data_IF_633901856257
#
_entry.id   IF_633901856257
#
_cell.length_a   1.000
_cell.length_b   1.000
_cell.length_c   1.000
_cell.angle_alpha   90.00
_cell.angle_beta   90.00
_cell.angle_gamma   90.00
#
_symmetry.space_group_name_H-M   'P 1'
#
loop_
_entity.id
_entity.type
_entity.pdbx_description
1 polymer ?
#
# COMPACT_ATOMS: atom_id res chain seq x y z
N UNK A 1 -9.22 5.65 -4.94
CA UNK A 1 -8.12 4.65 -4.78
C UNK A 1 -9.02 4.57 -3.14
N UNK A 2 -9.06 6.07 -2.51
CA UNK A 2 -9.70 5.63 -1.25
C UNK A 2 -11.06 4.64 -1.08
N UNK A 3 -11.88 4.90 -1.83
CA UNK A 3 -13.49 4.20 -2.39
C UNK A 3 -13.22 2.96 -3.01
N UNK A 4 -11.69 2.72 -3.55
CA UNK A 4 -11.11 1.76 -4.09
C UNK A 4 -10.79 0.46 -2.84
N UNK A 5 -10.21 1.09 -2.17
CA UNK A 5 -9.59 0.22 -1.38
C UNK A 5 -11.29 -0.33 -0.30
N UNK A 6 -11.64 0.67 0.37
CA UNK A 6 -12.51 0.48 0.65
C UNK A 6 -13.63 -0.77 0.40
N UNK A 7 -13.87 -0.62 -0.92
CA UNK A 7 -15.12 -1.74 -1.67
C UNK A 7 -14.15 -2.62 -1.76
N UNK A 8 -12.68 -3.25 -2.16
CA UNK A 8 -11.73 -4.35 -2.15
C UNK A 8 -11.84 -4.94 -0.63
N UNK A 9 -12.55 -4.17 0.70
CA UNK A 9 -12.37 -4.59 1.93
C UNK A 9 -11.01 -4.00 2.82
N UNK A 10 -10.37 -2.82 2.08
CA UNK A 10 -8.98 -2.95 2.79
C UNK A 10 -9.38 -1.46 3.41
N UNK A 11 -10.46 -1.27 4.09
CA UNK A 11 -11.01 -0.47 5.07
C UNK A 11 -10.51 -0.01 6.17
N UNK A 12 -8.98 -0.27 6.62
CA UNK A 12 -7.52 0.18 7.17
C UNK A 12 -6.61 0.99 6.25
N UNK A 13 -7.03 1.27 5.05
CA UNK A 13 -6.33 2.25 3.75
C UNK A 13 -7.76 2.75 3.02
N UNK A 14 -8.46 2.82 3.64
CA UNK A 14 -10.18 2.95 2.89
C UNK A 14 -10.67 4.94 3.68
N UNK A 15 -11.60 4.75 3.51
CA UNK A 15 -12.54 5.79 4.60
C UNK A 15 -11.77 6.31 5.66
N UNK A 16 -11.37 5.30 6.69
CA UNK A 16 -10.60 5.56 8.01
C UNK A 16 -9.58 6.32 7.52
N UNK A 17 -8.81 6.98 6.25
CA UNK A 17 -7.67 7.30 6.15
C UNK A 17 -8.14 9.04 5.54
N UNK A 18 -9.42 9.46 5.69
CA UNK A 18 -9.93 10.63 5.09
C UNK A 18 -9.40 11.82 6.30
N UNK A 19 -9.82 11.36 7.39
CA UNK A 19 -9.61 11.97 8.27
C UNK A 19 -8.34 12.74 8.22
N UNK A 20 -7.27 11.25 8.32
CA UNK A 20 -5.81 11.67 8.42
C UNK A 20 -4.70 12.51 7.56
N UNK A 21 -5.56 12.49 6.14
CA UNK A 21 -4.95 13.29 5.48
C UNK A 21 -5.82 14.57 5.31
N UNK A 22 -6.55 14.86 5.67
CA UNK A 22 -7.26 15.64 6.04
C UNK A 22 -6.43 17.06 6.92
N UNK A 23 -6.43 16.18 8.26
CA UNK A 23 -5.05 16.71 9.32
C UNK A 23 -3.84 17.43 8.71
N UNK A 24 -3.36 16.07 7.75
CA UNK A 24 -1.63 16.13 7.36
C UNK A 24 -2.00 17.59 6.00
N UNK A 25 -3.03 17.80 5.05
CA UNK A 25 -2.77 18.84 4.66
C UNK A 25 -3.36 20.08 5.34
N UNK A 26 -3.83 20.26 5.92
CA UNK A 26 -4.60 21.31 7.44
C UNK A 26 -3.20 21.94 8.07
N UNK A 27 -2.43 20.91 8.22
CA UNK A 27 -1.07 21.13 9.53
C UNK A 27 0.35 21.38 8.41
N UNK A 28 -0.16 21.59 6.95
CA UNK A 28 1.17 21.44 5.81
C UNK A 28 1.87 20.12 5.86
N UNK A 29 1.90 19.04 6.92
CA UNK A 29 2.08 17.67 6.30
C UNK A 29 2.11 17.62 4.69
N UNK A 30 0.96 17.66 4.20
CA UNK A 30 1.07 17.15 2.59
C UNK A 30 0.43 18.98 2.06
N UNK A 31 1.17 18.76 0.80
CA UNK A 31 1.09 19.20 -0.40
C UNK A 31 -0.12 20.07 -0.92
N UNK A 32 -1.61 20.54 -0.45
CA UNK A 32 -2.42 20.31 -1.30
C UNK A 32 -2.71 20.74 -2.62
N UNK A 33 -1.10 21.48 -3.51
CA UNK A 33 -1.32 21.75 -4.71
C UNK A 33 0.21 21.52 -5.11
N UNK A 34 0.50 20.23 -4.95
CA UNK A 34 1.97 20.09 -5.64
C UNK A 34 2.18 19.79 -6.54
N UNK A 35 3.32 20.64 -7.36
CA UNK A 35 3.95 20.43 -8.95
C UNK A 35 4.99 19.02 -8.74
N UNK A 36 3.76 18.27 -9.42
CA UNK A 36 4.61 16.73 -9.55
C UNK A 36 5.56 16.35 -10.98
N UNK A 37 7.43 16.65 -10.93
CA UNK A 37 8.11 17.18 -11.80
C UNK A 37 8.68 15.35 -11.70
N UNK A 38 8.50 14.99 -12.97
CA UNK A 38 8.98 13.94 -13.79
C UNK A 38 10.48 14.25 -14.51
N UNK A 39 11.36 13.04 -14.22
CA UNK A 39 12.79 13.10 -14.21
C UNK A 39 13.40 11.87 -14.72
N UNK A 40 13.13 11.75 -16.12
CA UNK A 40 14.19 10.54 -16.95
C UNK A 40 15.25 10.25 -16.82
N UNK A 41 16.04 9.65 -15.69
CA UNK A 41 17.27 9.58 -15.70
C UNK A 41 17.77 8.66 -16.70
N UNK A 42 17.34 8.00 -17.19
CA UNK A 42 17.74 7.03 -18.45
C UNK A 42 16.46 6.13 -19.41
N UNK A 43 16.48 5.85 -20.31
CA UNK A 43 15.67 5.73 -21.15
C UNK A 43 14.31 4.35 -20.54
N UNK A 44 14.67 3.65 -19.16
CA UNK A 44 13.66 2.61 -18.63
C UNK A 44 13.29 3.01 -16.92
N UNK A 45 14.14 4.68 -17.26
CA UNK A 45 14.22 4.74 -15.30
C UNK A 45 13.81 6.15 -15.26
N UNK A 46 12.56 6.78 -14.47
CA UNK A 46 12.02 7.68 -14.09
C UNK A 46 12.11 7.70 -13.06
N UNK A 47 12.46 9.35 -12.00
CA UNK A 47 12.24 9.67 -10.73
C UNK A 47 10.84 10.25 -10.76
N UNK A 48 9.75 10.45 -9.98
CA UNK A 48 8.87 11.18 -9.66
C UNK A 48 8.72 12.10 -8.59
N UNK A 49 9.36 13.54 -8.81
CA UNK A 49 9.69 14.18 -7.57
C UNK A 49 8.09 14.82 -7.06
N UNK A 50 7.99 14.73 -5.96
CA UNK A 50 6.13 14.68 -5.61
C UNK A 50 5.86 15.92 -4.68
N UNK A 51 6.42 17.00 -4.54
CA UNK A 51 6.24 17.96 -3.67
C UNK A 51 5.32 18.18 -2.67
N UNK A 52 5.89 16.84 -1.65
CA UNK A 52 4.16 16.73 -0.51
C UNK A 52 3.18 16.41 -0.79
N UNK A 53 3.07 15.66 -2.18
CA UNK A 53 1.72 15.61 -2.63
C UNK A 53 1.04 14.29 -1.81
N UNK A 54 -0.16 14.29 -1.57
CA UNK A 54 -0.78 13.13 -1.24
C UNK A 54 -0.21 11.71 -2.19
N UNK A 55 0.09 10.55 -1.39
CA UNK A 55 1.17 9.44 -2.15
C UNK A 55 -0.38 8.70 -3.05
N UNK A 56 -1.59 8.51 -3.19
CA UNK A 56 -2.56 8.43 -4.14
C UNK A 56 -2.16 9.21 -5.48
N UNK A 57 -1.92 10.80 -5.26
CA UNK A 57 -1.91 11.46 -6.47
C UNK A 57 -0.72 11.38 -7.12
N UNK A 58 0.88 11.11 -6.19
CA UNK A 58 1.67 11.20 -6.79
C UNK A 58 2.14 9.80 -7.56
N UNK A 59 1.59 8.55 -6.70
CA UNK A 59 1.45 7.16 -7.10
C UNK A 59 0.45 6.73 -8.47
N UNK A 60 -0.71 7.15 -8.61
CA UNK A 60 -1.27 7.66 -10.06
C UNK A 60 -1.16 8.21 -11.18
N UNK A 61 0.04 9.29 -10.52
CA UNK A 61 0.69 9.98 -12.19
C UNK A 61 1.87 9.11 -12.52
N UNK A 62 2.62 8.22 -11.37
CA UNK A 62 3.66 7.37 -11.57
C UNK A 62 3.68 5.95 -12.83
N UNK A 63 1.92 5.50 -12.03
CA UNK A 63 1.77 4.13 -13.07
C UNK A 63 1.43 5.24 -14.33
N UNK A 64 0.94 5.89 -14.55
CA UNK A 64 1.10 6.39 -15.71
C UNK A 64 1.62 6.56 -16.93
N UNK A 65 3.11 7.50 -15.92
CA UNK A 65 4.29 7.47 -16.96
C UNK A 65 5.09 6.20 -17.09
N UNK A 66 4.78 5.23 -15.94
CA UNK A 66 4.99 4.00 -16.17
C UNK A 66 4.95 3.23 -17.09
N UNK A 67 3.59 3.83 -17.02
CA UNK A 67 2.73 2.09 -18.53
C UNK A 67 3.31 2.83 -19.63
N UNK A 68 3.38 3.75 -20.31
CA UNK A 68 3.97 4.04 -21.39
C UNK A 68 5.56 3.88 -21.93
N UNK A 69 6.54 3.87 -20.77
CA UNK A 69 7.95 3.88 -20.53
C UNK A 69 7.89 2.09 -20.58
N UNK A 70 7.46 1.79 -20.29
CA UNK A 70 7.50 0.11 -20.12
C UNK A 70 6.77 -0.74 -21.55
N UNK A 71 5.99 -0.04 -22.10
CA UNK A 71 5.59 -0.53 -23.85
C UNK A 71 6.60 0.18 -24.79
N UNK A 72 7.14 1.46 -24.20
CA UNK A 72 8.16 1.50 -24.97
C UNK A 72 10.03 1.16 -24.89
N UNK A 73 9.99 0.36 -24.00
CA UNK A 73 11.24 -0.09 -23.69
C UNK A 73 11.29 -1.94 -23.15
N UNK A 74 10.13 -2.46 -23.18
CA UNK A 74 9.61 -3.87 -22.57
C UNK A 74 10.10 -4.16 -21.38
N UNK A 75 10.77 -3.02 -20.16
CA UNK A 75 10.24 -3.02 -19.03
C UNK A 75 10.96 -1.43 -18.42
N UNK A 76 10.27 -0.94 -17.59
CA UNK A 76 10.68 0.42 -16.79
C UNK A 76 10.60 0.25 -15.19
N UNK A 77 11.05 1.47 -14.46
CA UNK A 77 11.12 1.34 -13.39
C UNK A 77 10.37 3.26 -13.06
N UNK A 78 9.44 3.55 -11.94
CA UNK A 78 9.45 4.93 -11.75
C UNK A 78 9.64 4.51 -10.02
N UNK A 79 10.71 5.68 -9.31
CA UNK A 79 10.70 5.95 -7.87
C UNK A 79 10.26 7.36 -7.95
N UNK A 80 9.28 6.96 -6.45
CA UNK A 80 8.30 8.29 -6.42
C UNK A 80 9.18 8.87 -5.39
N UNK A 81 9.38 10.49 -5.32
CA UNK A 81 10.12 10.51 -4.03
C UNK A 81 8.95 12.04 -3.54
N UNK A 82 9.39 11.92 -2.06
CA UNK A 82 8.76 13.36 -1.21
C UNK A 82 7.37 12.91 -1.15
N UNK A 83 6.81 11.91 -1.67
CA UNK A 83 5.11 11.62 -1.44
C UNK A 83 4.74 11.10 0.14
N UNK A 84 3.19 11.67 0.60
CA UNK A 84 2.93 10.99 1.79
C UNK A 84 2.68 8.90 1.72
N UNK A 85 1.89 9.03 2.59
CA UNK A 85 1.50 7.44 2.78
C UNK A 85 0.89 7.36 1.40
N UNK A 86 1.06 5.96 0.46
CA UNK A 86 1.01 5.71 -0.56
C UNK A 86 -0.77 4.86 -0.62
N UNK A 87 -1.75 4.55 -0.06
CA UNK A 87 -2.37 3.23 0.52
C UNK A 87 -2.39 2.41 0.22
N UNK A 88 -2.97 1.19 -0.58
CA UNK A 88 -2.76 0.47 -0.92
C UNK A 88 -1.98 0.50 -2.22
N UNK A 89 -0.77 -0.79 -2.07
CA UNK A 89 -0.26 -1.10 -3.79
C UNK A 89 -0.83 -1.52 -4.99
N UNK A 90 -2.14 -2.87 -4.08
CA UNK A 90 -2.77 -3.36 -5.10
C UNK A 90 -3.60 -2.16 -6.33
N UNK A 91 -3.69 -0.62 -5.90
CA UNK A 91 -4.38 -0.09 -6.80
C UNK A 91 -3.67 0.53 -7.61
N UNK A 92 -1.72 0.19 -7.94
CA UNK A 92 -1.14 0.71 -8.43
C UNK A 92 -0.72 -0.60 -9.57
N UNK A 93 -0.23 -1.41 -9.10
CA UNK A 93 0.18 -2.84 -9.41
C UNK A 93 -0.87 -3.30 -10.42
N UNK A 94 -2.14 -3.61 -10.05
CA UNK A 94 -3.93 -3.44 -10.46
C UNK A 94 -3.74 -2.72 -11.60
N UNK A 95 -3.64 -1.57 -11.91
CA UNK A 95 -3.80 -0.67 -13.00
C UNK A 95 -2.59 -1.03 -14.16
N UNK A 96 -1.55 -1.69 -13.61
CA UNK A 96 -0.20 -1.42 -14.56
C UNK A 96 -1.21 -2.94 -15.38
N UNK A 97 -1.74 -3.93 -14.63
CA UNK A 97 -2.30 -5.40 -14.99
C UNK A 97 -3.34 -4.68 -15.75
N UNK A 98 -4.17 -3.99 -15.64
CA UNK A 98 -5.57 -3.58 -16.64
C UNK A 98 -5.05 -3.37 -17.64
N UNK A 99 -3.93 -2.54 -17.74
CA UNK A 99 -2.87 -1.88 -18.59
C UNK A 99 -2.45 -3.18 -19.83
N UNK A 100 -2.07 -3.90 -19.41
CA UNK A 100 -1.38 -5.23 -20.16
C UNK A 100 -0.27 -5.47 -19.64
N UNK A 101 -0.23 -5.34 -18.88
CA UNK A 101 1.38 -4.82 -18.09
C UNK A 101 1.51 -5.50 -16.87
N UNK A 102 3.00 -6.76 -16.75
CA UNK A 102 3.36 -7.33 -15.19
C UNK A 102 3.22 -5.79 -14.78
N UNK A 103 2.79 -5.73 -13.45
CA UNK A 103 3.58 -4.88 -12.84
C UNK A 103 3.72 -4.56 -11.37
N UNK A 104 4.63 -4.53 -10.75
CA UNK A 104 5.13 -4.15 -9.46
C UNK A 104 5.42 -3.19 -8.77
N UNK A 105 5.11 -3.14 -7.10
CA UNK A 105 5.03 -1.83 -5.95
C UNK A 105 5.45 -2.48 -5.04
N UNK A 106 6.24 -1.28 -4.62
CA UNK A 106 7.56 -1.58 -2.82
C UNK A 106 6.95 -0.11 -2.78
N UNK A 107 6.57 -0.19 -1.01
CA UNK A 107 6.92 0.71 -0.58
C UNK A 107 7.03 0.33 1.27
N UNK A 108 8.44 1.22 1.67
CA UNK A 108 8.85 1.64 3.22
C UNK A 108 7.85 2.25 3.76
N UNK A 109 7.94 1.57 4.94
CA UNK A 109 6.52 2.20 5.98
C UNK A 109 7.49 2.50 7.39
N UNK A 110 6.60 3.33 8.15
CA UNK A 110 7.60 3.70 9.63
C UNK A 110 7.38 2.30 10.62
N UNK A 111 8.83 2.17 11.18
CA UNK A 111 9.07 1.48 11.82
C UNK A 111 8.08 0.85 12.95
N UNK A 112 8.34 -1.29 12.21
CA UNK A 112 7.26 -1.89 12.76
C UNK A 112 7.18 -3.38 13.27
N UNK A 113 8.38 -3.81 12.68
CA UNK A 113 8.95 -4.89 12.54
C UNK A 113 10.12 -5.68 13.24
N UNK A 114 9.95 -7.02 13.81
CA UNK A 114 10.72 -7.09 14.82
C UNK A 114 12.24 -7.93 13.68
N UNK A 115 13.20 -7.97 14.27
CA UNK A 115 13.83 -7.59 15.67
C UNK A 115 13.74 -5.84 16.16
N UNK A 116 12.87 -5.85 17.20
CA UNK A 116 13.05 -3.91 17.75
C UNK A 116 12.67 -3.14 15.95
N UNK A 117 11.53 -2.18 16.32
CA UNK A 117 11.10 -1.40 14.83
C UNK A 117 12.08 -0.81 14.17
N UNK A 118 12.86 -1.39 13.24
CA UNK A 118 13.54 -0.92 12.65
C UNK A 118 12.93 -0.71 11.29
N UNK A 119 12.58 -1.77 10.48
CA UNK A 119 11.85 -2.32 9.40
C UNK A 119 10.75 -1.75 9.90
N UNK A 120 9.66 -1.04 8.52
CA UNK A 120 8.23 -1.02 8.80
C UNK A 120 7.52 -2.29 7.89
N UNK A 121 6.44 -2.34 8.02
CA UNK A 121 5.99 -3.03 7.46
C UNK A 121 5.81 -3.35 6.03
N UNK A 122 6.91 -2.58 5.13
CA UNK A 122 7.28 -2.94 3.77
C UNK A 122 6.33 -3.54 3.33
N UNK A 123 5.08 -3.12 2.46
CA UNK A 123 4.37 -3.91 1.50
C UNK A 123 5.15 -4.02 0.47
N UNK A 124 4.70 -5.20 -0.54
CA UNK A 124 5.02 -5.57 -1.66
C UNK A 124 3.77 -5.74 -2.19
N UNK A 125 3.26 -5.70 -3.82
CA UNK A 125 2.39 -5.88 -4.63
C UNK A 125 2.93 -6.25 -5.86
N UNK A 126 2.21 -7.68 -6.92
CA UNK A 126 2.21 -7.65 -8.05
C UNK A 126 0.95 -7.90 -8.54
N UNK A 127 0.86 -6.81 -9.73
CA UNK A 127 0.05 -7.32 -10.82
C UNK A 127 -0.47 -7.98 -12.06
N UNK A 128 -0.63 -8.86 -12.55
CA UNK A 128 -0.44 -9.59 -13.87
C UNK A 128 -1.69 -9.43 -14.42
N UNK A 129 -1.50 -9.71 -15.67
CA UNK A 129 -2.94 -9.22 -16.56
C UNK A 129 -2.82 -10.78 -16.70
N UNK A 130 -4.30 -11.34 -17.02
CA UNK A 130 -5.00 -12.42 -16.61
C UNK A 130 -6.84 -11.99 -17.22
N UNK A 131 -7.25 -13.44 -17.36
CA UNK A 131 -8.95 -12.86 -17.74
C UNK A 131 -9.42 -13.75 -16.44
N UNK A 132 -10.83 -13.50 -16.37
CA UNK A 132 -11.50 -12.58 -16.81
C UNK A 132 -11.02 -11.45 -16.08
N UNK A 133 -9.95 -11.63 -15.04
CA UNK A 133 -9.66 -10.07 -14.17
C UNK A 133 -8.24 -10.75 -13.82
N UNK A 134 -7.67 -9.58 -13.81
CA UNK A 134 -5.70 -9.47 -13.12
C UNK A 134 -5.48 -10.48 -11.73
N UNK A 135 -4.78 -11.08 -12.34
CA UNK A 135 -3.93 -11.46 -10.68
C UNK A 135 -3.45 -10.23 -10.02
N UNK A 136 -3.68 -10.34 -8.68
CA UNK A 136 -3.34 -9.19 -7.98
C UNK A 136 -3.26 -9.52 -6.33
N UNK A 137 -1.88 -9.30 -6.14
CA UNK A 137 -1.55 -9.86 -4.97
C UNK A 137 -0.86 -8.25 -3.97
N UNK A 138 -1.35 -8.24 -2.83
CA UNK A 138 -1.27 -7.17 -2.09
C UNK A 138 -0.90 -7.59 -0.73
N UNK A 139 0.45 -7.32 0.00
CA UNK A 139 0.62 -8.12 1.36
C UNK A 139 1.62 -7.00 2.02
N UNK A 140 1.37 -7.18 3.04
CA UNK A 140 2.44 -6.48 3.79
C UNK A 140 4.00 -7.76 4.79
N UNK A 141 4.51 -7.21 4.66
CA UNK A 141 6.05 -8.36 5.05
C UNK A 141 5.34 -8.82 6.63
N UNK A 142 4.67 -8.12 7.60
CA UNK A 142 4.37 -8.51 8.74
C UNK A 142 3.20 -9.66 8.97
N UNK A 143 3.01 -10.60 9.63
CA UNK A 143 1.92 -11.43 9.98
C UNK A 143 0.73 -10.67 10.34
N UNK A 144 0.09 -9.41 10.87
CA UNK A 144 -0.59 -8.98 10.89
C UNK A 144 -0.44 -7.10 10.42
N UNK A 145 -1.91 -6.96 9.78
CA UNK A 145 -1.38 -5.40 9.52
C UNK A 145 -1.74 -4.39 10.94
N UNK A 146 -0.68 -3.69 11.14
CA UNK A 146 -0.63 -2.61 12.21
C UNK A 146 -1.82 -1.86 12.60
N UNK A 147 -2.76 -1.55 11.72
CA UNK A 147 -4.00 -1.00 11.72
C UNK A 147 -4.79 -2.13 12.79
N UNK A 148 -4.91 -3.45 12.05
CA UNK A 148 -5.88 -4.53 13.38
C UNK A 148 -5.29 -4.41 14.88
N UNK A 149 -4.37 -4.38 15.32
CA UNK A 149 -3.95 -4.12 15.99
C UNK A 149 -4.28 -2.91 16.68
N UNK A 150 -3.91 -1.65 16.25
CA UNK A 150 -4.68 0.03 16.39
C UNK A 150 -6.28 -0.63 16.89
N UNK A 151 -6.79 -1.09 16.14
CA UNK A 151 -8.47 -1.20 16.17
C UNK A 151 -8.40 -2.25 17.47
N UNK A 152 -8.11 -3.50 17.57
CA UNK A 152 -8.10 -4.22 18.93
C UNK A 152 -7.89 -3.37 20.32
N UNK A 153 -7.00 -2.98 19.89
CA UNK A 153 -6.16 -1.72 21.06
C UNK A 153 -8.06 -0.36 21.80
N UNK A 154 -8.13 -0.32 20.45
CA UNK A 154 -9.18 0.88 21.09
C UNK A 154 -10.50 0.12 21.26
N UNK A 155 -10.51 -1.11 21.01
CA UNK A 155 -11.42 -1.68 21.65
C UNK A 155 -11.31 -2.68 22.68
N UNK A 156 -10.03 -2.53 23.55
CA UNK A 156 -9.65 -3.36 24.65
C UNK A 156 -9.86 -4.60 24.49
N UNK A 157 -9.74 -5.38 23.52
CA UNK A 157 -9.60 -6.23 22.72
C UNK A 157 -8.31 -6.91 22.67
N UNK A 158 -7.99 -8.25 22.73
CA UNK A 158 -6.87 -9.05 22.79
C UNK A 158 -6.28 -9.49 21.14
N UNK A 159 -5.11 -9.57 20.75
CA UNK A 159 -4.89 -9.79 19.73
C UNK A 159 -4.67 -11.22 19.56
N UNK A 160 -4.41 -12.22 18.27
CA UNK A 160 -4.45 -13.18 18.48
C UNK A 160 -2.90 -13.76 18.60
N UNK A 161 -2.17 -14.85 18.83
CA UNK A 161 -1.13 -14.88 19.46
C UNK A 161 -0.09 -14.76 17.87
N UNK A 162 0.96 -14.87 18.51
CA UNK A 162 2.04 -14.77 16.83
C UNK A 162 2.00 -13.84 16.28
N UNK A 163 1.31 -12.90 16.31
CA UNK A 163 1.11 -11.17 15.51
C UNK A 163 2.54 -10.10 16.28
N UNK A 164 2.77 -10.22 17.21
CA UNK A 164 3.52 -9.44 17.57
C UNK A 164 4.44 -9.62 19.37
N UNK A 165 5.43 -8.81 19.77
CA UNK A 165 6.23 -9.45 20.66
C UNK A 165 5.96 -7.51 21.41
N UNK A 166 6.03 -7.48 22.96
CA UNK A 166 6.12 -6.34 23.86
C UNK A 166 7.59 -5.75 23.05
N UNK A 167 7.46 -4.39 23.98
CA UNK A 167 8.88 -3.78 24.17
C UNK A 167 10.26 -4.48 24.29
N UNK A 168 10.08 -5.18 25.59
CA UNK A 168 10.93 -6.82 25.95
C UNK A 168 11.70 -7.58 24.97
N UNK A 169 10.21 -7.69 23.66
CA UNK A 169 10.85 -8.77 22.83
C UNK A 169 9.81 -10.03 23.20
N UNK A 170 8.70 -9.96 24.38
CA UNK A 170 8.10 -11.24 25.02
C UNK A 170 7.17 -11.27 23.92
N UNK A 171 6.58 -12.59 23.51
CA UNK A 171 5.01 -12.76 22.32
C UNK A 171 4.20 -11.85 23.28
N UNK A 172 3.23 -11.58 22.69
CA UNK A 172 2.07 -10.81 23.51
C UNK A 172 1.19 -10.94 22.59
N UNK A 173 -0.47 -11.31 23.40
CA UNK A 173 -2.07 -11.03 23.00
C UNK A 173 -2.46 -9.46 23.59
N UNK A 174 -1.48 -8.71 24.38
CA UNK A 174 -2.40 -7.20 25.04
C UNK A 174 -1.60 -6.08 23.28
N UNK A 175 -2.93 -6.00 22.72
CA UNK A 175 -2.77 -4.32 21.76
C UNK A 175 -2.40 -3.66 22.09
N UNK A 176 -1.69 -3.59 23.18
CA UNK A 176 -1.42 -2.00 23.98
C UNK A 176 -0.03 -2.45 24.47
N UNK A 177 0.37 -3.15 24.54
CA UNK A 177 1.79 -3.57 24.75
C UNK A 177 2.21 -4.24 23.28
N UNK A 178 1.55 -4.69 22.36
CA UNK A 178 1.65 -4.75 20.84
C UNK A 178 2.25 -3.61 19.93
N UNK A 179 1.44 -2.21 20.51
CA UNK A 179 1.47 -1.42 19.39
C UNK A 179 3.12 -0.74 20.56
N UNK A 180 3.58 -0.79 21.29
CA UNK A 180 4.92 -0.21 22.04
C UNK A 180 5.81 -1.10 21.78
N UNK A 181 5.61 -2.49 21.20
CA UNK A 181 6.44 -3.42 20.59
C UNK A 181 6.97 -3.08 19.05
N UNK A 182 6.99 -4.34 18.63
CA UNK A 182 6.89 -4.77 17.37
C UNK A 182 6.26 -6.13 17.02
N UNK A 183 5.60 -5.52 15.97
CA UNK A 183 4.30 -6.86 14.71
C UNK A 183 5.67 -8.09 14.26
N UNK A 184 5.42 -9.61 14.67
CA UNK A 184 6.31 -10.53 13.83
C UNK A 184 6.12 -10.50 12.42
N UNK A 185 7.59 -10.76 11.56
CA UNK A 185 7.69 -11.23 10.26
C UNK A 185 6.73 -12.50 9.71
N UNK A 186 6.31 -12.06 9.00
CA UNK A 186 5.40 -13.42 7.50
C UNK A 186 6.67 -14.76 7.77
N UNK A 187 6.04 -15.77 8.13
CA UNK A 187 7.14 -17.09 7.58
C UNK A 187 8.95 -16.33 8.49
N UNK A 188 8.88 -15.27 9.57
CA UNK A 188 9.74 -15.88 10.38
C UNK A 188 10.99 -14.89 9.44
N UNK A 189 12.31 -15.69 9.44
CA UNK A 189 13.43 -15.02 8.58
C UNK A 189 13.15 -14.84 7.37
N UNK A 190 12.24 -15.74 6.53
CA UNK A 190 11.95 -15.27 5.00
C UNK A 190 11.11 -14.18 4.93
N UNK A 191 10.18 -13.54 5.87
CA UNK A 191 9.81 -12.16 5.73
C UNK A 191 10.42 -11.12 6.53
N UNK A 192 11.52 -11.15 7.58
CA UNK A 192 12.42 -10.38 7.34
C UNK A 192 13.28 -10.06 6.32
N UNK A 193 13.66 -10.97 5.56
CA UNK A 193 14.84 -10.52 4.51
C UNK A 193 13.42 -9.94 3.69
N UNK A 194 12.61 -10.37 3.25
CA UNK A 194 11.13 -10.07 2.13
C UNK A 194 11.32 -8.16 2.60
N UNK A 195 11.53 -8.04 4.17
CA UNK A 195 11.28 -6.58 4.59
C UNK A 195 12.61 -5.79 4.46
N UNK A 196 13.99 -6.48 4.21
CA UNK A 196 14.65 -5.66 4.07
C UNK A 196 14.87 -5.42 2.08
N UNK A 197 14.94 -6.28 1.40
CA UNK A 197 14.28 -6.06 0.29
C UNK A 197 13.90 -5.21 0.21
N UNK A 198 12.53 -4.56 0.40
CA UNK A 198 11.47 -3.57 0.33
C UNK A 198 12.04 -2.23 1.32
N UNK A 199 13.09 -2.20 1.83
CA UNK A 199 13.44 -1.41 2.40
C UNK A 199 14.65 -0.46 1.71
N UNK A 200 15.47 -2.19 1.13
CA UNK A 200 16.32 -1.44 0.16
C UNK A 200 15.75 -0.65 -1.39
N UNK A 201 14.76 -1.24 -1.88
CA UNK A 201 13.95 -1.18 -2.64
C UNK A 201 13.10 0.28 -2.90
N UNK A 202 12.52 0.42 -1.90
CA UNK A 202 11.56 1.60 -1.61
C UNK A 202 12.33 2.54 -0.92
N UNK A 203 12.91 2.35 0.40
CA UNK A 203 13.22 3.34 1.04
C UNK A 203 14.92 3.85 0.59
N UNK A 204 15.65 3.23 0.10
CA UNK A 204 16.98 3.53 0.17
C UNK A 204 17.02 4.03 -1.46
N UNK A 205 16.65 3.33 -2.38
CA UNK A 205 16.60 3.62 -3.86
C UNK A 205 15.21 4.51 -4.04
N UNK A 206 14.37 4.54 -3.53
CA UNK A 206 13.31 5.28 -3.91
C UNK A 206 12.99 6.28 -3.12
N UNK A 207 12.78 6.18 -2.06
CA UNK A 207 12.37 7.21 -1.02
C UNK A 207 13.21 8.29 -0.61
N UNK A 208 14.59 8.12 -0.63
CA UNK A 208 15.67 8.68 0.07
C UNK A 208 15.54 8.52 1.42
N UNK A 209 14.48 8.18 2.23
CA UNK A 209 14.16 8.33 3.50
C UNK A 209 14.32 6.79 3.64
N UNK A 210 15.03 6.23 4.94
CA UNK A 210 14.60 4.54 5.77
C UNK A 210 13.61 5.01 6.66
N UNK A 211 12.95 3.59 6.86
CA UNK A 211 11.91 3.25 7.85
C UNK A 211 12.14 3.77 9.20
N UNK A 212 13.42 3.63 9.59
CA UNK A 212 13.77 4.44 10.98
C UNK A 212 13.70 6.11 11.07
N UNK A 213 13.44 6.44 10.42
CA UNK A 213 13.89 7.85 10.34
C UNK A 213 11.87 8.55 9.50
N UNK A 214 11.24 7.41 8.78
CA UNK A 214 10.09 7.98 9.32
C UNK A 214 9.02 8.00 10.44
N UNK A 215 8.12 8.88 10.08
CA UNK A 215 7.35 9.58 11.31
C UNK A 215 6.16 8.65 11.61
N UNK A 216 6.21 8.08 13.05
CA UNK A 216 4.76 7.50 13.09
C UNK A 216 3.63 7.81 12.60
N UNK A 217 2.79 6.76 12.57
CA UNK A 217 1.13 7.18 11.91
C UNK A 217 0.45 8.16 12.73
N UNK A 218 0.58 8.04 13.95
CA UNK A 218 0.28 9.02 15.10
C UNK A 218 0.74 10.32 15.72
N UNK A 219 2.27 10.48 14.83
CA UNK A 219 3.30 11.60 15.19
C UNK A 219 2.53 13.00 14.88
N UNK A 220 2.83 14.25 15.15
CA UNK A 220 2.62 15.48 14.58
C UNK A 220 2.02 15.29 12.89
N UNK A 221 1.15 15.70 12.60
CA UNK A 221 0.77 15.84 11.08
C UNK A 221 1.78 16.99 10.57
N UNK A 222 2.15 17.41 10.76
CA UNK A 222 2.99 18.58 9.98
C UNK A 222 4.55 18.28 9.70
N UNK A 223 4.51 16.75 9.66
CA UNK A 223 5.70 16.16 9.92
C UNK A 223 6.21 16.05 8.06
N UNK A 224 7.96 16.11 7.88
CA UNK A 224 8.08 16.38 6.16
C UNK A 224 8.89 15.21 5.96
N UNK A 225 9.26 13.85 6.79
CA UNK A 225 9.69 13.10 5.93
C UNK A 225 9.00 12.07 5.53
N UNK A 226 8.92 11.57 4.20
CA UNK A 226 8.00 10.85 3.16
C UNK A 226 8.58 9.57 3.01
N UNK A 227 7.91 8.45 3.29
CA UNK A 227 8.26 6.85 2.53
C UNK A 227 8.30 7.26 0.69
N UNK A 228 9.32 6.06 0.59
CA UNK A 228 9.42 6.01 -0.92
C UNK A 228 8.60 4.88 -1.33
N UNK A 229 7.88 4.93 -2.66
CA UNK A 229 7.43 4.07 -3.45
C UNK A 229 8.11 3.48 -4.48
N UNK A 230 8.54 2.48 -4.87
CA UNK A 230 9.23 2.14 -6.51
C UNK A 230 8.25 1.37 -7.02
N UNK A 231 7.37 1.47 -8.40
CA UNK A 231 6.82 0.78 -9.37
C UNK A 231 7.65 1.07 -10.37
N UNK A 232 7.79 -1.43 -10.63
CA UNK A 232 8.24 -1.98 -11.96
C UNK A 232 6.94 -1.72 -12.72
N UNK A 233 7.21 -2.32 -14.23
CA UNK A 233 6.23 -2.69 -15.25
C UNK A 233 6.92 -3.23 -16.42
N UNK A 234 6.56 -4.53 -16.43
CA UNK A 234 6.97 -5.45 -17.70
C UNK A 234 6.06 -5.57 -18.69
N UNK A 235 6.63 -5.63 -20.17
CA UNK A 235 5.84 -5.89 -21.63
C UNK A 235 5.88 -6.86 -21.71
N UNK A 236 4.86 -8.10 -21.22
CA UNK A 236 4.51 -8.97 -21.68
C UNK A 236 5.19 -9.92 -22.90
N UNK A 237 4.88 -8.84 -23.83
CA UNK A 237 4.80 -8.97 -25.25
C UNK A 237 6.35 -8.97 -25.65
N UNK A 238 6.96 -7.83 -24.98
CA UNK A 238 8.38 -7.82 -25.16
C UNK A 238 9.07 -9.02 -24.55
N UNK A 239 8.55 -10.11 -23.90
CA UNK A 239 9.56 -11.01 -23.50
C UNK A 239 8.66 -12.51 -24.71
N UNK A 240 8.02 -12.11 -25.10
CA UNK A 240 7.70 -12.78 -26.36
C UNK A 240 6.16 -13.63 -26.40
N UNK A 241 5.13 -14.36 -27.24
CA UNK A 241 3.77 -14.81 -26.82
C UNK A 241 3.69 -15.69 -26.24
N UNK A 242 2.64 -15.94 -26.09
CA UNK A 242 2.12 -17.06 -24.97
C UNK A 242 1.97 -16.93 -23.54
N UNK A 243 2.35 -15.48 -23.36
CA UNK A 243 1.90 -15.09 -21.76
C UNK A 243 0.68 -15.50 -21.03
N UNK A 244 -0.25 -14.91 -21.82
CA UNK A 244 -1.77 -15.18 -21.33
C UNK A 244 -2.50 -16.36 -21.58
N UNK A 245 -1.71 -17.61 -22.01
CA UNK A 245 -2.10 -18.64 -22.26
C UNK A 245 -1.16 -19.48 -20.86
N UNK A 246 0.07 -19.50 -20.37
CA UNK A 246 0.50 -19.85 -19.60
C UNK A 246 0.14 -19.26 -17.95
N UNK A 247 -0.47 -17.99 -17.89
CA UNK A 247 -1.29 -17.52 -16.70
C UNK A 247 -2.48 -18.55 -16.54
N UNK A 248 -3.11 -18.35 -17.97
CA UNK A 248 -4.37 -19.25 -17.67
C UNK A 248 -4.28 -20.59 -17.27
N UNK A 249 -3.16 -21.21 -18.03
CA UNK A 249 -2.65 -22.59 -17.43
C UNK A 249 -2.64 -22.65 -15.90
N UNK A 250 -1.65 -21.72 -15.07
CA UNK A 250 -1.40 -21.92 -14.23
C UNK A 250 -2.71 -21.90 -13.37
N UNK A 251 -3.13 -20.56 -13.31
CA UNK A 251 -4.52 -20.85 -12.87
C UNK A 251 -5.52 -21.40 -12.72
N UNK A 252 -5.70 -22.37 -14.06
CA UNK A 252 -6.43 -23.74 -13.85
C UNK A 252 -6.07 -24.50 -13.27
N UNK A 253 -4.65 -24.57 -13.10
CA UNK A 253 -3.80 -26.06 -11.87
C UNK A 253 -3.85 -25.62 -10.87
N UNK A 254 -3.78 -24.26 -10.25
CA UNK A 254 -4.16 -24.00 -8.77
C UNK A 254 -5.46 -23.86 -8.68
N UNK A 255 -6.67 -23.41 -9.12
CA UNK A 255 -7.82 -23.98 -9.18
C UNK A 255 -8.55 -25.64 -9.01
N UNK A 256 -7.53 -26.26 -9.69
CA UNK A 256 -7.60 -27.86 -9.84
C UNK A 256 -7.32 -28.33 -8.62
N UNK A 257 -6.44 -27.56 -8.02
CA UNK A 257 -5.58 -28.46 -6.41
C UNK A 257 -6.60 -27.82 -5.40
N UNK A 258 -7.68 -27.04 -5.53
CA UNK A 258 -8.13 -26.85 -4.90
C UNK A 258 -7.80 -24.95 -4.28
N UNK A 259 -6.97 -24.46 -5.08
CA UNK A 259 -6.33 -22.91 -4.76
C UNK A 259 -7.59 -21.98 -5.16
N UNK A 260 -6.93 -20.83 -4.68
CA UNK A 260 -7.48 -19.82 -5.60
C UNK A 260 -6.60 -18.43 -5.80
N UNK A 261 -7.07 -17.98 -7.25
CA UNK A 261 -6.28 -16.83 -7.81
C UNK A 261 -6.25 -15.54 -7.09
N UNK A 262 -4.86 -15.34 -6.36
CA UNK A 262 -4.85 -13.83 -5.89
C UNK A 262 -5.38 -12.66 -6.44
N UNK A 263 -6.64 -11.92 -6.40
CA UNK A 263 -7.27 -11.00 -6.73
C UNK A 263 -8.47 -11.02 -7.15
N UNK A 264 -9.18 -12.78 -6.70
CA UNK A 264 -10.35 -12.54 -7.35
C UNK A 264 -11.98 -12.40 -6.11
N UNK A 265 -11.10 -12.41 -4.93
CA UNK A 265 -11.92 -11.71 -3.80
C UNK A 265 -12.08 -10.24 -4.00
N UNK A 266 -11.30 -9.68 -3.81
CA UNK A 266 -10.83 -7.91 -4.27
C UNK A 266 -12.05 -7.50 -5.58
N UNK A 267 -11.61 -8.40 -6.73
CA UNK A 267 -12.46 -7.86 -7.70
C UNK A 267 -14.11 -8.19 -7.37
N UNK A 268 -14.89 -9.32 -7.24
CA UNK A 268 -16.24 -9.27 -6.46
C UNK A 268 -16.53 -8.50 -5.46
N UNK A 269 -15.79 -8.49 -4.58
CA UNK A 269 -16.42 -7.61 -3.66
C UNK A 269 -16.33 -5.98 -4.06
N UNK A 270 -15.39 -5.29 -5.02
CA UNK A 270 -15.43 -4.13 -5.52
C UNK A 270 -17.13 -4.11 -6.43
N UNK A 271 -16.87 -5.70 -7.58
CA UNK A 271 -18.61 -5.24 -8.13
C UNK A 271 -19.58 -5.53 -7.13
N UNK A 272 -19.84 -6.21 -6.30
CA UNK A 272 -20.38 -5.69 -4.85
C UNK A 272 -20.96 -4.22 -4.29
N UNK A 273 -20.01 -3.65 -4.36
CA UNK A 273 -19.83 -2.25 -3.50
C UNK A 273 -20.50 -1.30 -4.90
N UNK A 274 -20.12 -1.53 -6.19
CA UNK A 274 -20.93 -0.64 -7.57
C UNK A 274 -21.92 -0.87 -7.29
N UNK A 275 -22.70 -2.24 -7.13
CA UNK A 275 -24.14 -2.48 -7.46
C UNK A 275 -25.47 -2.07 -6.13
N UNK A 276 -24.23 -2.32 -4.93
CA UNK A 276 -25.18 -2.12 -3.70
C UNK A 276 -24.70 -1.01 -2.81
N UNK A 277 -23.41 -0.14 -3.27
CA UNK A 277 -22.67 0.68 -2.36
C UNK A 277 -21.99 -0.02 -1.43
N UNK A 278 -21.21 0.81 -0.51
CA UNK A 278 -20.72 0.34 0.11
C UNK A 278 -21.32 0.66 2.26
N UNK A 279 -21.27 -0.20 2.69
CA UNK A 279 -21.07 -0.42 3.93
C UNK A 279 -20.39 0.32 4.52
N UNK A 280 -20.81 1.26 5.45
CA UNK A 280 -19.60 1.96 6.31
C UNK A 280 -20.51 1.92 7.48
N UNK A 281 -19.83 1.48 8.65
CA UNK A 281 -20.03 1.34 10.31
C UNK A 281 -20.83 2.65 10.63
N UNK A 282 -21.28 2.68 11.44
CA UNK A 282 -21.77 4.45 12.10
C UNK A 282 -21.14 4.90 12.92
N UNK A 283 -20.13 4.98 13.45
CA UNK A 283 -18.88 5.51 13.89
C UNK A 283 -18.01 6.27 13.17
N UNK A 284 -18.26 5.29 11.74
CA UNK A 284 -17.05 6.73 11.34
C UNK A 284 -17.83 7.00 9.77
N UNK A 285 -18.84 6.88 9.81
CA UNK A 285 -19.82 7.75 8.98
C UNK A 285 -20.48 8.87 10.13
N UNK A 286 -20.33 8.78 11.22
CA UNK A 286 -20.24 9.76 12.61
C UNK A 286 -19.06 11.14 12.24
N UNK A 287 -18.17 10.19 12.17
CA UNK A 287 -16.90 10.79 12.31
C UNK A 287 -16.63 11.82 11.00
N UNK A 288 -17.03 11.24 10.04
CA UNK A 288 -16.74 11.98 8.16
C UNK A 288 -17.98 12.98 8.07
N UNK A 289 -19.07 12.54 9.13
CA UNK A 289 -20.38 13.49 9.09
C UNK A 289 -19.62 14.73 9.51
N UNK A 290 -18.86 14.61 10.78
CA UNK A 290 -18.19 15.75 11.90
C UNK A 290 -17.87 16.42 11.08
N UNK A 291 -16.34 15.51 10.31
CA UNK A 291 -15.31 15.90 9.70
C UNK A 291 -15.77 17.33 8.34
N UNK A 292 -17.32 16.98 7.77
CA UNK A 292 -17.56 17.57 7.10
C UNK A 292 -18.40 18.82 7.33
N UNK A 293 -18.95 18.92 8.26
CA UNK A 293 -19.60 19.77 8.38
C UNK A 293 -18.21 21.00 9.09
N UNK A 294 -17.39 20.55 9.67
CA UNK A 294 -15.76 21.48 10.40
C UNK A 294 -15.75 21.59 8.81
N UNK A 295 -15.16 21.47 7.94
CA UNK A 295 -14.98 21.55 6.42
C UNK A 295 -16.07 22.56 6.36
N UNK A 296 -16.81 22.56 5.73
CA UNK A 296 -17.99 23.52 5.52
C UNK A 296 -18.14 24.90 6.45
N UNK A 297 -17.60 25.19 7.65
CA UNK A 297 -17.66 25.83 8.95
C UNK A 297 -19.01 25.99 9.72
N UNK A 298 -19.74 24.63 9.66
CA UNK A 298 -20.37 24.45 10.54
C UNK A 298 -19.79 24.13 11.76
N UNK A 299 -20.39 24.54 12.95
CA UNK A 299 -20.34 23.66 14.11
C UNK A 299 -21.06 22.21 14.28
N UNK A 300 -19.34 21.58 15.23
CA UNK A 300 -20.26 19.61 15.25
C UNK A 300 -21.41 19.66 16.25
#
# INVERSE_FOLDING_TARGET
MVLEAEAEGNAGHGLSRVAQYTQQLRAGGLNARPVLRLERTRPSVAVLHADGAPGPVAGLRAVRELAALAREQGSASVAVRGAGHCGVLSAYAGRLAHAGLVGLAFANTPPAIAPGPVLGTNPLALGAPAAPEPVVIDTSVSVAARGKIISAAKRGEPIPEGWAVDREGHPTTDAKAALEGSLLPIGGGKGFALAVLVEVLAGALAGAVLSPELPLPWGPPEQAAKPGLLLVAFDPEAFGPGYGERVARMAGALEAAGGRIPGARRAASRARALREGLEVGETLQAELGTLGLQLQGGKA
#
